data_IF_526546465126
#
_entry.id   IF_526546465126
#
_cell.length_a   1.000
_cell.length_b   1.000
_cell.length_c   1.000
_cell.angle_alpha   90.00
_cell.angle_beta   90.00
_cell.angle_gamma   90.00
#
_symmetry.space_group_name_H-M   'P 1'
#
loop_
_entity.id
_entity.type
_entity.pdbx_description
1 polymer ?
#
# COMPACT_ATOMS: atom_id res chain seq x y z
N UNK A 1 -5.13 23.40 -13.58
CA UNK A 1 -6.56 22.61 -13.28
C UNK A 1 -7.21 22.01 -14.37
N UNK A 2 -7.66 20.72 -13.88
CA UNK A 2 -8.72 20.15 -14.92
C UNK A 2 -9.88 21.06 -15.25
N UNK A 3 -10.55 21.01 -16.02
CA UNK A 3 -11.71 21.58 -16.98
C UNK A 3 -13.30 20.80 -16.11
N UNK A 4 -14.13 21.32 -15.57
CA UNK A 4 -15.56 21.01 -14.70
C UNK A 4 -15.64 19.73 -15.74
N UNK A 5 -16.26 18.35 -14.87
CA UNK A 5 -16.13 17.35 -15.67
C UNK A 5 -15.07 16.78 -16.10
N UNK A 6 -13.78 17.04 -16.36
CA UNK A 6 -12.19 16.31 -16.78
C UNK A 6 -12.27 15.21 -15.50
N UNK A 7 -12.47 14.22 -15.62
CA UNK A 7 -11.75 12.85 -13.96
C UNK A 7 -10.29 13.15 -14.10
N UNK A 8 -9.65 13.44 -14.88
CA UNK A 8 -8.06 13.63 -14.48
C UNK A 8 -7.95 13.97 -13.05
N UNK A 9 -6.78 13.27 -12.86
CA UNK A 9 -7.12 13.61 -10.56
C UNK A 9 -5.34 14.51 -10.90
N UNK A 10 -5.37 15.44 -10.32
CA UNK A 10 -4.30 16.69 -10.10
C UNK A 10 -3.29 15.76 -9.11
N UNK A 11 -2.17 15.12 -9.76
CA UNK A 11 -1.39 14.22 -9.07
C UNK A 11 -0.59 15.17 -7.88
N UNK A 12 -0.39 15.15 -6.68
CA UNK A 12 0.21 16.01 -5.87
C UNK A 12 1.73 15.50 -4.80
N UNK A 13 2.27 14.29 -5.44
CA UNK A 13 3.59 13.43 -4.87
C UNK A 13 3.88 14.45 -3.04
N UNK A 14 3.35 13.37 -2.01
CA UNK A 14 4.03 13.50 -0.99
C UNK A 14 4.99 13.09 -0.23
N UNK A 15 5.79 13.51 0.87
CA UNK A 15 7.17 12.32 1.12
C UNK A 15 5.93 11.92 2.81
N UNK A 16 6.67 10.53 2.89
CA UNK A 16 5.76 9.99 4.30
C UNK A 16 6.98 8.87 4.33
N UNK A 17 6.98 8.82 5.63
CA UNK A 17 7.84 7.58 6.22
C UNK A 17 9.21 6.99 5.06
N UNK A 18 9.83 8.48 4.61
CA UNK A 18 10.94 7.73 3.77
C UNK A 18 10.27 7.46 2.80
N UNK A 19 9.38 7.05 2.03
CA UNK A 19 8.87 7.11 0.72
C UNK A 19 8.21 8.20 -0.04
N UNK A 20 7.56 8.16 -1.29
CA UNK A 20 7.23 9.07 -2.32
C UNK A 20 5.80 8.46 -1.98
N UNK A 21 4.45 9.33 -1.91
CA UNK A 21 3.27 9.09 -1.71
C UNK A 21 2.43 9.25 -2.75
N UNK A 22 1.78 8.88 -3.36
CA UNK A 22 1.51 9.62 -4.64
C UNK A 22 -0.48 9.37 -4.50
N UNK A 23 -1.30 10.40 -4.01
CA UNK A 23 -2.99 10.01 -3.88
C UNK A 23 -3.37 9.76 -5.45
N UNK A 24 -4.03 8.54 -5.76
CA UNK A 24 -4.51 8.65 -7.22
C UNK A 24 -6.21 8.91 -6.57
N UNK A 25 -6.72 8.98 -5.86
CA UNK A 25 -7.94 9.41 -5.63
C UNK A 25 -8.12 10.53 -4.42
N UNK A 26 -9.30 11.37 -4.89
CA UNK A 26 -9.86 12.69 -4.78
C UNK A 26 -10.98 12.51 -3.26
N UNK A 27 -11.89 11.47 -3.42
CA UNK A 27 -13.29 11.49 -2.96
C UNK A 27 -12.84 11.05 -1.62
N UNK A 28 -13.13 11.40 -0.29
CA UNK A 28 -12.88 11.40 0.86
C UNK A 28 -13.89 10.08 1.30
N UNK A 29 -13.44 9.36 1.85
CA UNK A 29 -13.63 7.94 2.54
C UNK A 29 -13.82 7.02 1.31
N UNK A 30 -14.23 5.89 1.55
CA UNK A 30 -14.27 4.10 0.95
C UNK A 30 -12.65 3.99 0.63
N UNK A 31 -12.34 3.27 -0.57
CA UNK A 31 -11.33 2.94 -0.62
C UNK A 31 -9.97 3.67 -1.21
N UNK A 32 -8.92 4.14 -0.73
CA UNK A 32 -7.96 5.07 -1.03
C UNK A 32 -6.72 4.13 -1.56
N UNK A 33 -6.79 5.50 -2.86
CA UNK A 33 -4.99 4.29 -4.12
C UNK A 33 -4.51 5.38 -4.10
N UNK A 34 -3.42 4.88 -3.64
CA UNK A 34 -1.56 5.50 -4.27
C UNK A 34 -0.79 4.68 -4.68
N UNK A 35 0.36 5.36 -5.48
CA UNK A 35 0.79 5.08 -6.01
C UNK A 35 2.37 5.08 -4.86
N UNK A 36 3.05 4.74 -4.55
CA UNK A 36 4.15 4.56 -3.70
C UNK A 36 5.19 4.02 -4.37
N UNK A 37 6.35 5.34 -4.23
CA UNK A 37 7.74 4.50 -4.94
C UNK A 37 8.83 4.70 -3.50
N UNK A 38 9.28 3.40 -3.33
CA UNK A 38 9.69 2.85 -2.15
C UNK A 38 11.12 2.58 -2.06
N UNK A 39 12.29 3.87 -1.37
CA UNK A 39 13.62 3.34 -1.63
C UNK A 39 14.38 2.09 -0.95
N UNK A 40 15.32 1.75 -2.00
CA UNK A 40 16.12 0.91 -0.96
C UNK A 40 16.44 1.38 0.45
N UNK A 41 16.61 0.69 1.68
CA UNK A 41 16.21 1.28 2.88
C UNK A 41 17.43 0.36 3.50
N UNK A 42 18.35 0.98 4.06
CA UNK A 42 19.41 0.48 4.59
C UNK A 42 19.78 -0.08 6.31
N UNK A 43 18.48 0.86 7.15
CA UNK A 43 18.16 0.55 8.34
C UNK A 43 17.61 -0.48 8.68
N UNK A 44 17.58 -1.28 9.38
CA UNK A 44 16.96 -2.54 10.29
C UNK A 44 15.27 -2.43 9.98
N UNK A 45 14.25 -3.36 9.60
CA UNK A 45 12.94 -2.65 9.60
C UNK A 45 12.84 -2.54 10.58
N UNK A 46 11.72 -1.54 10.83
CA UNK A 46 10.93 -1.08 12.26
C UNK A 46 9.24 -1.70 12.19
N UNK A 47 8.58 -2.61 11.77
CA UNK A 47 7.53 -2.86 11.84
C UNK A 47 6.02 -2.08 12.25
N UNK A 48 5.29 -1.08 11.86
CA UNK A 48 4.05 -0.59 12.47
C UNK A 48 3.11 -1.38 12.05
N UNK A 49 2.11 -1.06 13.02
CA UNK A 49 0.89 -1.31 13.03
C UNK A 49 -0.35 -0.59 13.02
N UNK A 50 -1.23 -0.53 12.36
CA UNK A 50 -2.87 0.14 12.52
C UNK A 50 -3.57 -0.28 11.60
N UNK A 51 -5.00 0.17 12.07
CA UNK A 51 -6.02 -0.25 11.61
C UNK A 51 -6.44 -0.12 10.45
N UNK A 52 -7.16 -1.21 9.71
CA UNK A 52 -7.69 -1.68 8.52
C UNK A 52 -6.88 -2.66 7.33
N UNK A 53 -6.95 -2.34 6.05
CA UNK A 53 -6.79 -3.57 5.34
C UNK A 53 -5.70 -2.68 4.20
N UNK A 54 -4.78 -3.55 3.95
CA UNK A 54 -4.07 -3.02 2.91
C UNK A 54 -3.94 -4.04 1.38
N UNK A 55 -3.86 -3.38 0.30
CA UNK A 55 -3.80 -4.40 -0.99
C UNK A 55 -2.77 -3.72 -1.58
N UNK A 56 -1.43 -4.38 -2.45
CA UNK A 56 -0.62 -3.75 -2.62
C UNK A 56 -0.81 -4.85 -3.80
N UNK A 57 0.20 -3.78 -5.29
CA UNK A 57 0.52 -4.74 -6.71
C UNK A 57 1.68 -3.79 -6.91
N UNK A 58 2.74 -5.11 -7.09
CA UNK A 58 4.38 -4.27 -7.29
C UNK A 58 4.16 -4.19 -8.81
N UNK A 59 4.40 -2.43 -9.24
CA UNK A 59 4.29 -2.40 -10.72
C UNK A 59 5.67 -2.44 -11.32
N UNK A 60 7.10 -2.04 -10.50
CA UNK A 60 7.99 -2.01 -10.85
C UNK A 60 9.23 -2.00 -10.29
N UNK A 61 9.87 -2.88 -10.26
CA UNK A 61 11.04 -3.48 -9.27
C UNK A 61 10.61 -4.32 -8.56
N UNK A 62 11.39 -4.73 -7.35
CA UNK A 62 11.29 -5.71 -6.58
C UNK A 62 11.08 -5.18 -4.78
N UNK A 63 9.77 -5.80 -4.13
CA UNK A 63 9.46 -5.29 -2.72
C UNK A 63 9.29 -6.30 -1.75
N UNK A 64 10.14 -5.74 -1.00
CA UNK A 64 10.19 -6.68 0.45
C UNK A 64 8.97 -6.00 1.59
N UNK A 65 9.03 -6.89 1.96
CA UNK A 65 7.56 -7.28 2.99
C UNK A 65 7.76 -7.97 3.95
N UNK A 66 7.74 -7.33 5.02
CA UNK A 66 7.93 -8.16 6.20
C UNK A 66 6.70 -7.68 7.01
N UNK A 67 6.11 -8.94 7.53
CA UNK A 67 4.32 -9.04 7.74
C UNK A 67 4.51 -10.38 8.59
N UNK A 68 4.47 -9.40 10.18
CA UNK A 68 4.64 -10.18 10.98
C UNK A 68 5.86 -11.00 11.27
N UNK A 69 5.88 -12.50 11.19
CA UNK A 69 7.45 -12.85 11.11
C UNK A 69 7.63 -13.19 9.79
N UNK A 70 7.15 -13.05 8.62
CA UNK A 70 7.40 -13.43 7.16
C UNK A 70 8.22 -12.60 6.88
N UNK A 71 9.25 -12.68 6.14
CA UNK A 71 10.23 -11.58 4.93
C UNK A 71 9.81 -12.12 3.37
N UNK A 72 9.21 -11.62 3.05
CA UNK A 72 8.83 -12.10 2.05
C UNK A 72 9.56 -11.15 0.63
N UNK A 73 9.15 -11.34 -0.36
CA UNK A 73 9.71 -10.45 -1.22
C UNK A 73 8.93 -10.49 -2.75
N UNK A 74 8.04 -9.87 -3.33
CA UNK A 74 6.99 -9.63 -4.64
C UNK A 74 7.85 -8.98 -5.70
N UNK A 75 7.46 -9.46 -6.82
CA UNK A 75 7.83 -9.57 -8.04
C UNK A 75 6.94 -8.39 -8.77
N UNK A 76 7.84 -7.50 -9.77
CA UNK A 76 6.49 -6.93 -10.71
C UNK A 76 5.64 -7.82 -10.89
N UNK A 77 4.14 -7.51 -10.83
CA UNK A 77 3.06 -8.17 -11.46
C UNK A 77 3.03 -9.32 -10.27
N UNK A 78 3.12 -9.04 -8.96
CA UNK A 78 2.90 -9.87 -7.76
C UNK A 78 1.82 -8.98 -6.99
N UNK A 79 1.02 -9.49 -6.28
CA UNK A 79 -0.28 -8.73 -5.00
C UNK A 79 0.09 -9.52 -3.96
N UNK A 80 -0.20 -8.66 -2.37
CA UNK A 80 -0.43 -9.28 -1.64
C UNK A 80 -0.91 -8.33 -0.65
N UNK A 81 -2.21 -9.22 0.52
CA UNK A 81 -3.41 -8.35 0.87
C UNK A 81 -2.86 -8.59 2.17
N UNK A 82 -2.95 -7.93 3.05
CA UNK A 82 -3.44 -8.42 4.73
C UNK A 82 -3.66 -7.11 5.53
N UNK A 83 -4.05 -7.79 6.29
CA UNK A 83 -4.80 -6.72 7.52
C UNK A 83 -3.15 -6.14 8.45
N UNK A 84 -3.76 -4.81 8.40
CA UNK A 84 -2.66 -4.11 9.23
C UNK A 84 -2.19 -3.77 10.75
N UNK A 85 -3.27 -4.24 11.14
CA UNK A 85 -3.00 -4.88 12.18
C UNK A 85 -1.78 -5.71 12.91
N UNK A 86 -1.30 -6.09 11.80
CA UNK A 86 -0.36 -7.55 12.07
C UNK A 86 0.58 -6.55 11.84
N UNK A 87 1.85 -6.49 12.16
CA UNK A 87 3.33 -5.66 12.25
C UNK A 87 3.61 -5.50 11.01
N UNK A 88 3.91 -4.92 9.95
CA UNK A 88 4.25 -4.38 8.36
C UNK A 88 5.35 -3.32 8.35
N UNK A 89 6.23 -3.72 7.16
CA UNK A 89 7.30 -2.97 7.29
C UNK A 89 7.67 -2.99 5.66
N UNK A 90 7.51 -2.02 4.76
CA UNK A 90 8.26 -2.13 3.45
C UNK A 90 9.47 -1.82 3.36
N UNK A 91 9.98 -1.99 2.12
CA UNK A 91 11.14 -1.88 1.46
C UNK A 91 11.69 -1.75 0.29
N UNK A 92 12.08 -1.57 -0.62
CA UNK A 92 12.87 -1.82 -1.99
C UNK A 92 13.47 -3.50 -1.97
N UNK A 93 13.67 -4.25 -2.75
CA UNK A 93 15.01 -5.61 -2.13
C UNK A 93 15.43 -5.46 -3.52
N UNK A 94 15.23 -4.38 -4.55
CA UNK A 94 16.25 -4.16 -5.57
C UNK A 94 17.18 -3.43 -5.19
N UNK A 95 18.30 -2.75 -5.96
CA UNK A 95 19.38 -1.50 -6.19
C UNK A 95 18.47 -0.54 -6.18
N UNK A 96 17.39 -0.17 -6.64
CA UNK A 96 17.29 0.94 -6.90
C UNK A 96 15.82 1.40 -6.05
N UNK A 97 14.61 2.03 -6.59
CA UNK A 97 13.38 2.09 -5.60
C UNK A 97 12.23 1.11 -6.40
N UNK A 98 11.60 0.79 -5.70
CA UNK A 98 10.07 -0.28 -6.12
C UNK A 98 8.90 0.46 -5.77
N UNK A 99 8.45 0.89 -6.95
CA UNK A 99 7.10 1.43 -7.23
C UNK A 99 5.67 0.36 -6.77
N UNK A 100 4.87 0.74 -6.32
CA UNK A 100 3.91 -0.23 -6.14
C UNK A 100 2.64 0.78 -6.14
N UNK A 101 1.59 0.01 -6.57
CA UNK A 101 0.12 0.68 -6.31
C UNK A 101 -0.41 0.35 -5.13
N UNK A 102 -0.61 0.99 -4.47
CA UNK A 102 -1.58 0.65 -3.02
C UNK A 102 -2.95 0.79 -2.70
N UNK A 103 -3.68 -0.15 -2.26
CA UNK A 103 -5.14 0.18 -2.45
C UNK A 103 -5.40 0.06 -0.61
N UNK A 104 -5.49 1.01 0.22
CA UNK A 104 -5.96 1.11 1.41
C UNK A 104 -7.31 1.59 1.86
N UNK A 105 -8.00 0.26 2.75
CA UNK A 105 -9.44 0.82 2.98
C UNK A 105 -9.45 0.60 4.69
N UNK A 106 -10.66 1.07 5.06
CA UNK A 106 -10.70 1.25 6.44
C UNK A 106 -11.79 0.92 7.18
N UNK A 107 -12.53 0.91 7.54
CA UNK A 107 -13.47 0.61 8.38
C UNK A 107 -14.76 0.09 7.33
N UNK A 108 -14.88 0.27 6.35
CA UNK A 108 -15.49 -0.69 5.68
C UNK A 108 -15.41 -1.79 5.21
N UNK A 109 -14.06 -1.50 4.84
CA UNK A 109 -13.07 -3.23 4.42
C UNK A 109 -13.19 -4.57 5.31
N UNK A 110 -13.57 -3.53 6.85
CA UNK A 110 -13.31 -4.82 8.37
C UNK A 110 -14.84 -4.96 8.44
N UNK A 111 -16.11 -4.31 8.15
CA UNK A 111 -16.78 -4.45 7.91
C UNK A 111 -17.51 -5.51 7.20
N UNK A 112 -17.12 -5.81 6.20
CA UNK A 112 -17.63 -6.32 4.93
C UNK A 112 -16.60 -7.71 4.82
N UNK A 113 -15.57 -8.16 6.18
CA UNK A 113 -15.25 -8.74 6.28
C UNK A 113 -16.08 -9.66 7.12
N UNK A 114 -16.41 -8.91 8.56
CA UNK A 114 -17.13 -9.51 9.39
C UNK A 114 -18.59 -9.90 8.81
N UNK A 115 -18.68 -9.23 7.88
CA UNK A 115 -20.12 -9.81 7.36
C UNK A 115 -19.96 -11.31 6.39
N UNK A 116 -18.65 -11.84 6.27
CA UNK A 116 -18.38 -13.01 6.45
C UNK A 116 -17.51 -13.84 7.59
N UNK A 117 -18.47 -14.39 7.91
CA UNK A 117 -18.46 -15.27 9.16
C UNK A 117 -17.72 -16.49 8.18
N UNK A 118 -16.66 -17.05 8.47
CA UNK A 118 -16.80 -18.68 8.38
C UNK A 118 -16.15 -18.11 6.87
N UNK A 119 -15.54 -17.29 6.10
CA UNK A 119 -15.04 -17.24 5.21
C UNK A 119 -13.49 -17.65 5.01
N UNK A 120 -12.53 -18.56 4.93
CA UNK A 120 -11.64 -18.36 5.35
C UNK A 120 -10.67 -17.01 5.32
N UNK A 121 -10.93 -16.39 5.20
CA UNK A 121 -10.29 -14.66 5.06
C UNK A 121 -9.56 -14.68 6.46
#
# INVERSE_FOLDING_TARGET
MPAPGDPRVHLRPVKRHGMTMIPLTRRPGGVQAYKLIIPVRRHTPEPQTHEGYEWLYVLDGRLRLVLGDQDIELRAGEAAEFDTRVAHWFGSAGEGPVEVLSLFGQQGERAHLRARPGSPT
#
